data_IF_556029875569
#
_entry.id   IF_556029875569
#
_cell.length_a   1.000
_cell.length_b   1.000
_cell.length_c   1.000
_cell.angle_alpha   90.00
_cell.angle_beta   90.00
_cell.angle_gamma   90.00
#
_symmetry.space_group_name_H-M   'P 1'
#
loop_
_entity.id
_entity.type
_entity.pdbx_description
1 polymer ?
#
# COMPACT_ATOMS: atom_id res chain seq x y z
N UNK A 1 -6.69 -31.37 -5.59
CA UNK A 1 -5.36 -29.86 -6.16
C UNK A 1 -6.07 -28.21 -5.82
N UNK A 2 -5.33 -28.14 -4.56
CA UNK A 2 -5.53 -26.67 -3.67
C UNK A 2 -4.68 -26.02 -5.16
N UNK A 3 -5.30 -25.02 -5.54
CA UNK A 3 -4.93 -23.59 -6.45
C UNK A 3 -3.95 -22.86 -5.45
N UNK A 4 -3.10 -22.97 -5.09
CA UNK A 4 -2.62 -21.49 -4.58
C UNK A 4 -2.18 -20.41 -5.63
N UNK A 5 -2.15 -19.53 -5.02
CA UNK A 5 -2.06 -18.01 -5.71
C UNK A 5 -1.01 -17.30 -5.21
N UNK A 6 0.25 -16.97 -5.27
CA UNK A 6 1.41 -16.38 -4.74
C UNK A 6 1.12 -15.13 -5.30
N UNK A 7 1.65 -14.04 -4.26
CA UNK A 7 1.42 -13.01 -4.71
C UNK A 7 2.56 -11.62 -3.64
N UNK A 8 3.30 -10.98 -4.29
CA UNK A 8 3.74 -10.02 -4.27
C UNK A 8 3.59 -8.59 -4.21
N UNK A 9 2.70 -8.23 -3.11
CA UNK A 9 1.86 -7.01 -2.92
C UNK A 9 2.25 -5.86 -4.03
N UNK A 10 3.64 -5.54 -3.82
CA UNK A 10 4.16 -4.55 -4.10
C UNK A 10 4.02 -4.54 -5.98
N UNK A 11 4.45 -5.68 -6.58
CA UNK A 11 4.09 -5.92 -7.87
C UNK A 11 2.70 -5.71 -8.48
N UNK A 12 1.98 -6.59 -7.88
CA UNK A 12 0.43 -6.46 -7.85
C UNK A 12 -0.02 -4.77 -7.51
N UNK A 13 0.55 -4.50 -6.70
CA UNK A 13 0.37 -3.23 -6.94
C UNK A 13 0.39 -2.23 -7.96
N UNK A 14 1.47 -2.38 -8.43
CA UNK A 14 2.13 -1.26 -9.81
C UNK A 14 1.23 -1.90 -11.04
N UNK A 15 0.98 -3.23 -10.83
CA UNK A 15 0.41 -3.54 -12.34
C UNK A 15 -1.28 -3.56 -12.53
N UNK A 16 -1.40 -3.57 -11.08
CA UNK A 16 -3.17 -2.54 -10.66
C UNK A 16 -3.25 -1.84 -10.92
N UNK A 17 -2.45 -0.92 -10.57
CA UNK A 17 -2.43 0.68 -10.18
C UNK A 17 -2.56 0.63 -9.19
N UNK A 18 -3.00 0.13 -8.05
CA UNK A 18 -3.81 0.23 -6.77
C UNK A 18 -2.78 0.29 -6.06
N UNK A 19 -3.10 1.37 -5.17
CA UNK A 19 -2.19 1.92 -3.47
C UNK A 19 -2.05 0.30 -3.04
N UNK A 20 -0.80 0.28 -2.27
CA UNK A 20 -0.58 -0.76 -1.44
C UNK A 20 -2.11 -1.13 -0.01
N UNK A 21 -2.35 -0.18 -0.02
CA UNK A 21 -3.19 -0.44 1.46
C UNK A 21 -4.61 -0.52 0.73
N UNK A 22 -4.93 0.13 0.14
CA UNK A 22 -6.14 -0.19 -1.24
C UNK A 22 -6.23 -1.84 -1.23
N UNK A 23 -5.13 -2.30 -2.15
CA UNK A 23 -5.25 -3.72 -2.65
C UNK A 23 -4.93 -4.71 -1.18
N UNK A 24 -4.31 -4.12 -0.43
CA UNK A 24 -4.87 -5.11 0.93
C UNK A 24 -6.18 -5.20 1.76
N UNK A 25 -6.81 -4.47 1.59
CA UNK A 25 -8.26 -4.27 2.32
C UNK A 25 -9.37 -5.07 0.57
N UNK A 26 -8.95 -4.66 -0.70
CA UNK A 26 -9.44 -5.54 -1.53
C UNK A 26 -8.91 -6.82 -1.31
N UNK A 27 -8.20 -7.73 -1.26
CA UNK A 27 -7.72 -8.63 -1.01
C UNK A 27 -8.26 -9.46 -0.22
N UNK A 28 -8.94 -8.50 1.20
CA UNK A 28 -9.35 -8.91 2.88
C UNK A 28 -11.26 -9.03 1.75
N UNK A 29 -11.52 -8.19 0.88
CA UNK A 29 -13.00 -8.47 0.70
C UNK A 29 -13.20 -9.63 -0.34
N UNK A 30 -12.19 -10.15 -1.14
CA UNK A 30 -12.33 -11.22 -1.92
C UNK A 30 -12.06 -12.39 -0.73
N UNK A 31 -11.36 -12.11 0.02
CA UNK A 31 -12.01 -13.69 1.09
C UNK A 31 -13.49 -13.81 1.77
N UNK A 32 -13.56 -12.21 2.14
CA UNK A 32 -15.18 -12.11 2.71
C UNK A 32 -15.83 -12.66 2.28
N UNK A 33 -16.01 -12.47 0.67
CA UNK A 33 -16.71 -13.00 -0.37
C UNK A 33 -16.52 -14.66 -0.49
N UNK A 34 -15.52 -15.31 -0.18
CA UNK A 34 -15.23 -16.53 -0.01
C UNK A 34 -14.63 -17.14 -1.14
N UNK A 35 -13.85 -16.12 -1.74
CA UNK A 35 -13.19 -16.11 -3.41
C UNK A 35 -11.73 -16.64 -3.28
N UNK A 36 -11.36 -15.97 -2.26
CA UNK A 36 -9.54 -16.61 -1.81
C UNK A 36 -9.58 -16.61 -0.24
N UNK A 37 -8.61 -17.00 -0.04
CA UNK A 37 -7.91 -17.51 1.67
C UNK A 37 -6.50 -16.71 1.84
N UNK A 38 -6.45 -16.76 2.38
CA UNK A 38 -5.02 -15.99 3.44
C UNK A 38 -4.14 -17.77 4.00
N UNK A 39 -3.27 -17.88 3.68
CA UNK A 39 -2.62 -19.04 3.91
C UNK A 39 -1.62 -18.60 5.02
N UNK A 40 -0.24 -17.56 4.07
CA UNK A 40 0.85 -17.85 5.12
C UNK A 40 1.31 -16.72 4.58
N UNK A 41 2.34 -16.16 4.39
CA UNK A 41 3.27 -15.42 4.16
C UNK A 41 4.82 -15.53 4.38
N UNK A 42 5.42 -15.66 3.56
CA UNK A 42 6.84 -16.12 2.89
C UNK A 42 8.23 -15.24 2.27
N UNK A 43 9.20 -15.23 2.60
CA UNK A 43 10.75 -14.08 1.69
C UNK A 43 10.48 -15.09 0.69
N UNK A 44 10.69 -14.41 -0.41
CA UNK A 44 10.96 -14.75 -1.81
C UNK A 44 12.48 -15.56 -1.39
N UNK A 45 13.14 -14.75 -0.95
CA UNK A 45 15.05 -14.82 -0.86
C UNK A 45 15.19 -14.40 0.28
N UNK A 46 16.35 -15.09 0.70
CA UNK A 46 17.30 -14.73 1.98
C UNK A 46 18.71 -14.67 1.68
N UNK A 47 19.03 -13.47 2.42
CA UNK A 47 20.52 -13.19 1.78
C UNK A 47 21.41 -12.82 3.36
N UNK A 48 22.59 -12.99 3.91
CA UNK A 48 22.77 -13.02 4.67
C UNK A 48 24.25 -12.66 4.65
N UNK A 49 24.99 -11.75 5.64
CA UNK A 49 26.27 -11.17 5.75
C UNK A 49 27.00 -12.30 7.01
N UNK A 50 27.97 -12.71 6.57
CA UNK A 50 28.74 -13.36 7.95
C UNK A 50 29.57 -12.77 8.53
N UNK A 51 29.83 -12.37 9.64
CA UNK A 51 30.66 -12.25 10.48
C UNK A 51 31.35 -13.53 11.42
N UNK A 52 30.89 -14.50 11.20
CA UNK A 52 32.29 -15.75 11.53
C UNK A 52 31.58 -16.81 10.37
N UNK A 53 33.39 -17.33 10.38
CA UNK A 53 33.90 -18.33 8.50
C UNK A 53 32.89 -19.58 9.45
N UNK A 54 32.22 -20.22 7.91
CA UNK A 54 31.14 -20.92 7.78
C UNK A 54 31.72 -22.17 8.65
N UNK A 55 32.58 -23.18 8.79
CA UNK A 55 33.71 -24.25 9.26
C UNK A 55 33.57 -23.77 11.13
N UNK A 56 33.51 -22.35 11.48
CA UNK A 56 32.87 -21.90 12.59
C UNK A 56 31.57 -22.44 13.17
N UNK A 57 31.00 -22.23 12.40
CA UNK A 57 29.11 -21.73 12.22
C UNK A 57 29.11 -23.45 12.39
N UNK A 58 29.14 -24.43 11.40
CA UNK A 58 29.46 -25.66 11.36
C UNK A 58 29.45 -26.66 12.34
N UNK A 59 30.51 -26.06 13.05
CA UNK A 59 31.21 -27.06 14.10
C UNK A 59 30.19 -26.52 15.25
N UNK A 60 29.88 -25.82 15.48
CA UNK A 60 29.00 -25.38 16.68
C UNK A 60 27.21 -26.74 17.14
N UNK A 61 27.32 -27.13 15.42
CA UNK A 61 25.89 -28.52 15.78
C UNK A 61 26.98 -29.55 15.39
N UNK A 62 25.70 -30.59 15.91
CA UNK A 62 26.57 -31.98 15.87
C UNK A 62 25.15 -33.03 14.84
N UNK A 63 25.41 -33.80 14.77
CA UNK A 63 24.65 -34.98 14.05
C UNK A 63 24.02 -34.50 12.88
N UNK A 64 22.30 -34.49 12.45
CA UNK A 64 22.08 -34.10 11.62
C UNK A 64 21.56 -32.46 11.55
N UNK A 65 21.76 -32.13 12.84
CA UNK A 65 21.90 -30.13 12.79
C UNK A 65 23.48 -29.98 11.88
N UNK A 66 24.63 -30.29 11.93
CA UNK A 66 25.64 -30.09 11.41
C UNK A 66 25.43 -30.93 10.13
N UNK A 67 24.91 -31.90 9.45
CA UNK A 67 24.51 -32.05 8.14
C UNK A 67 23.39 -30.88 7.45
N UNK A 68 22.46 -30.27 7.89
CA UNK A 68 21.75 -29.11 7.49
C UNK A 68 22.77 -27.95 7.50
N UNK A 69 23.53 -27.89 8.58
CA UNK A 69 24.13 -25.89 8.58
C UNK A 69 25.11 -26.46 7.19
N UNK A 70 25.90 -27.25 6.93
CA UNK A 70 26.78 -27.69 5.83
C UNK A 70 26.14 -27.26 4.49
N UNK A 71 24.97 -28.32 4.51
CA UNK A 71 24.06 -28.00 3.00
C UNK A 71 23.56 -26.44 3.01
N UNK A 72 23.13 -25.81 3.77
CA UNK A 72 22.66 -24.71 3.99
C UNK A 72 24.01 -23.89 3.31
N UNK A 73 25.25 -24.24 3.61
CA UNK A 73 26.36 -23.13 3.13
C UNK A 73 26.80 -23.70 2.08
N UNK A 74 26.45 -25.16 1.52
CA UNK A 74 27.27 -25.64 0.52
C UNK A 74 25.77 -25.01 -0.82
N UNK A 75 24.89 -24.55 -0.37
CA UNK A 75 23.50 -24.28 -1.40
C UNK A 75 23.51 -22.51 -0.92
N UNK A 76 24.80 -22.33 -0.41
CA UNK A 76 24.78 -20.48 -0.91
C UNK A 76 25.73 -19.64 -1.57
N UNK A 77 25.25 -18.97 -1.88
CA UNK A 77 26.19 -18.01 -3.46
C UNK A 77 26.89 -16.90 -2.53
N UNK A 78 28.04 -16.47 -2.14
CA UNK A 78 28.50 -15.32 -1.86
C UNK A 78 28.69 -14.17 -3.18
N UNK A 79 28.31 -13.32 -3.20
CA UNK A 79 28.46 -12.35 -4.58
C UNK A 79 29.89 -11.08 -3.64
N UNK A 80 29.89 -10.81 -2.53
CA UNK A 80 30.41 -9.21 -1.98
C UNK A 80 30.68 -9.07 -0.89
N UNK A 81 29.45 -8.75 -0.24
CA UNK A 81 29.58 -9.15 1.11
C UNK A 81 28.16 -9.82 1.66
N UNK A 82 27.22 -9.62 0.69
CA UNK A 82 25.92 -10.70 1.26
C UNK A 82 26.57 -12.15 0.49
N UNK A 83 25.88 -13.21 0.76
CA UNK A 83 25.55 -14.67 0.66
C UNK A 83 24.11 -14.94 0.47
N UNK A 84 23.52 -15.55 -0.39
CA UNK A 84 22.19 -15.85 -0.44
C UNK A 84 21.86 -17.49 -0.92
N UNK A 85 21.13 -17.41 -0.11
CA UNK A 85 20.87 -19.09 0.02
C UNK A 85 19.94 -19.31 -1.08
N UNK A 86 20.36 -20.62 -1.79
CA UNK A 86 19.25 -21.16 -2.68
C UNK A 86 18.68 -22.07 -1.87
N UNK A 87 17.31 -21.42 -1.41
CA UNK A 87 16.33 -22.34 -0.08
C UNK A 87 15.59 -23.52 -1.32
N UNK A 88 15.22 -23.06 -2.22
CA UNK A 88 14.52 -24.47 -3.54
C UNK A 88 15.43 -25.46 -3.65
N UNK A 89 16.68 -25.46 -3.93
CA UNK A 89 17.65 -26.19 -4.47
C UNK A 89 17.88 -27.01 -3.06
N UNK A 90 18.29 -26.36 -2.27
CA UNK A 90 18.21 -26.87 -0.59
C UNK A 90 17.02 -28.01 -0.21
N UNK A 91 15.66 -27.52 -0.30
CA UNK A 91 15.00 -28.30 -0.21
C UNK A 91 14.35 -29.70 -1.03
N UNK A 92 15.09 -29.34 -2.38
CA UNK A 92 15.05 -30.28 -3.15
C UNK A 92 15.95 -31.33 -3.17
N UNK A 93 17.25 -31.22 -2.58
CA UNK A 93 18.27 -31.94 -2.33
C UNK A 93 18.16 -32.77 -1.25
N UNK A 94 17.58 -31.85 -0.24
CA UNK A 94 17.96 -32.70 1.29
C UNK A 94 16.52 -32.77 2.05
N UNK A 95 15.50 -32.90 1.34
CA UNK A 95 13.83 -33.01 1.67
C UNK A 95 13.40 -32.16 2.70
N UNK A 96 14.22 -31.22 3.76
CA UNK A 96 14.17 -30.53 4.65
C UNK A 96 12.90 -29.28 4.77
N UNK A 97 11.85 -29.38 5.64
CA UNK A 97 10.57 -28.20 5.68
C UNK A 97 11.70 -26.66 5.47
N UNK A 98 11.10 -26.45 4.52
CA UNK A 98 11.26 -24.78 4.60
C UNK A 98 11.81 -23.65 5.66
N UNK A 99 10.34 -24.38 6.61
CA UNK A 99 10.55 -23.40 8.11
C UNK A 99 11.65 -23.57 8.55
N UNK A 100 12.11 -25.30 8.01
CA UNK A 100 13.08 -24.99 9.48
C UNK A 100 14.73 -24.45 9.01
N UNK A 101 15.02 -24.65 7.50
CA UNK A 101 15.95 -23.47 7.05
C UNK A 101 15.90 -22.20 7.43
N UNK A 102 14.78 -21.44 7.59
CA UNK A 102 14.48 -20.06 7.93
C UNK A 102 14.95 -19.88 9.30
N UNK A 103 14.36 -20.99 10.22
CA UNK A 103 14.68 -21.35 12.05
C UNK A 103 16.39 -21.34 12.10
N UNK A 104 16.49 -21.61 11.35
CA UNK A 104 18.51 -21.78 11.52
C UNK A 104 19.03 -20.33 11.00
N UNK A 105 18.56 -19.77 9.99
CA UNK A 105 19.29 -18.66 9.43
C UNK A 105 18.71 -17.58 10.52
N UNK A 106 17.54 -17.67 11.34
CA UNK A 106 17.10 -16.51 12.22
C UNK A 106 18.00 -16.76 13.77
N UNK A 107 18.12 -18.23 13.74
CA UNK A 107 18.88 -18.49 14.80
C UNK A 107 20.26 -18.28 14.95
N UNK A 108 20.65 -18.21 13.86
CA UNK A 108 21.87 -17.95 13.64
C UNK A 108 22.30 -16.21 13.34
N UNK A 109 21.11 -15.56 12.96
CA UNK A 109 21.09 -13.81 13.36
C UNK A 109 21.31 -13.42 14.69
N UNK A 110 20.41 -14.43 15.27
CA UNK A 110 20.08 -14.21 17.31
C UNK A 110 21.17 -14.15 18.25
N UNK A 111 21.87 -15.13 17.21
CA UNK A 111 23.21 -15.41 17.84
C UNK A 111 24.75 -14.62 17.36
N UNK A 112 24.59 -13.83 16.70
CA UNK A 112 25.33 -13.00 16.03
C UNK A 112 26.37 -13.25 15.03
N UNK A 113 26.08 -14.45 14.63
CA UNK A 113 26.99 -15.33 13.28
C UNK A 113 26.74 -14.84 12.12
N UNK A 114 25.29 -13.98 12.14
CA UNK A 114 24.81 -13.55 10.64
C UNK A 114 24.52 -12.06 11.05
N UNK A 115 24.70 -11.16 9.67
CA UNK A 115 23.18 -10.37 9.87
C UNK A 115 22.34 -11.07 8.49
N UNK A 116 21.04 -10.98 8.85
CA UNK A 116 19.58 -11.97 7.79
C UNK A 116 19.08 -10.76 7.28
N UNK A 117 19.31 -10.63 5.96
CA UNK A 117 18.14 -10.09 4.79
C UNK A 117 17.28 -10.62 4.21
N UNK A 118 16.09 -10.54 4.35
CA UNK A 118 14.61 -11.00 4.24
C UNK A 118 14.40 -10.03 2.23
N UNK A 119 14.21 -10.73 1.39
CA UNK A 119 13.15 -10.02 0.07
C UNK A 119 12.38 -9.71 0.21
N UNK A 120 11.18 -10.13 -1.24
CA UNK A 120 10.33 -9.70 -0.88
C UNK A 120 9.19 -10.50 -0.21
N UNK A 121 7.97 -9.79 0.69
CA UNK A 121 7.37 -10.85 1.17
C UNK A 121 5.90 -11.50 0.04
N UNK A 122 5.99 -12.60 0.23
CA UNK A 122 5.04 -13.40 -0.92
C UNK A 122 3.71 -13.84 -0.01
N UNK A 123 2.63 -13.67 -0.20
CA UNK A 123 1.24 -13.82 0.53
C UNK A 123 0.64 -15.09 -0.58
N UNK A 124 0.60 -16.03 0.04
CA UNK A 124 -0.06 -17.24 -0.39
C UNK A 124 -1.46 -17.34 0.25
N UNK A 125 -2.50 -17.07 -1.28
CA UNK A 125 -3.70 -17.04 -0.92
C UNK A 125 -4.29 -18.97 -1.76
N UNK A 126 -5.03 -19.53 -0.55
CA UNK A 126 -6.04 -20.81 -1.44
C UNK A 126 -7.17 -19.90 -1.91
N UNK A 127 -7.32 -20.13 -3.70
CA UNK A 127 -8.15 -19.94 -4.43
C UNK A 127 -9.62 -20.94 -3.96
N UNK A 128 -10.40 -20.47 -3.65
CA UNK A 128 -11.74 -20.88 -3.28
C UNK A 128 -12.70 -21.17 -3.93
N UNK A 129 -13.23 -20.53 -5.08
CA UNK A 129 -13.71 -20.80 -5.96
C UNK A 129 -13.34 -19.77 -6.86
N UNK A 130 -13.86 -19.84 -8.50
CA UNK A 130 -13.44 -19.38 -9.69
C UNK A 130 -14.99 -19.24 -10.20
N UNK A 131 -16.05 -19.57 -9.64
CA UNK A 131 -17.26 -19.53 -10.29
C UNK A 131 -18.10 -18.72 -9.66
N UNK A 132 -17.61 -17.21 -9.76
CA UNK A 132 -18.03 -15.31 -10.15
C UNK A 132 -17.94 -14.81 -11.24
N UNK A 133 -18.88 -13.82 -11.74
CA UNK A 133 -18.69 -13.11 -12.52
C UNK A 133 -18.09 -11.91 -12.66
N UNK A 134 -16.82 -11.68 -13.19
CA UNK A 134 -15.66 -10.76 -12.85
C UNK A 134 -16.12 -9.53 -12.67
N UNK A 135 -16.97 -9.71 -14.05
CA UNK A 135 -17.78 -7.89 -14.10
C UNK A 135 -18.44 -7.25 -12.71
N UNK A 136 -19.63 -8.08 -12.70
CA UNK A 136 -20.43 -8.12 -11.82
C UNK A 136 -19.87 -7.32 -10.39
N UNK A 137 -18.56 -8.62 -10.02
CA UNK A 137 -17.71 -8.54 -9.14
C UNK A 137 -16.96 -6.98 -8.82
N UNK A 138 -16.56 -6.88 -10.05
CA UNK A 138 -15.51 -5.17 -10.10
C UNK A 138 -16.59 -4.53 -9.75
N UNK A 139 -17.51 -4.00 -10.63
CA UNK A 139 -18.64 -2.94 -9.71
C UNK A 139 -19.05 -2.76 -8.39
N UNK A 140 -19.03 -4.41 -7.80
CA UNK A 140 -19.43 -4.49 -6.32
C UNK A 140 -18.78 -3.82 -5.75
N UNK A 141 -17.05 -4.26 -5.76
CA UNK A 141 -15.93 -3.60 -5.44
C UNK A 141 -15.54 -2.55 -5.06
N UNK A 142 -15.80 -2.09 -6.62
CA UNK A 142 -15.73 -0.66 -6.86
C UNK A 142 -16.27 0.48 -5.98
N UNK A 143 -17.77 0.30 -5.80
CA UNK A 143 -19.09 1.15 -4.91
C UNK A 143 -18.77 1.19 -3.62
N UNK A 144 -17.86 0.11 -3.18
CA UNK A 144 -17.40 -0.29 -1.47
C UNK A 144 -16.33 1.10 -1.53
N UNK A 145 -15.98 1.17 -2.26
CA UNK A 145 -14.65 2.22 -2.06
C UNK A 145 -14.63 3.51 -2.16
N UNK A 146 -16.19 3.64 -3.71
CA UNK A 146 -16.43 4.84 -3.40
C UNK A 146 -17.20 5.76 -2.73
N UNK A 147 -18.54 4.38 -1.71
CA UNK A 147 -18.82 4.85 -1.09
C UNK A 147 -18.05 5.21 0.29
N UNK A 148 -17.12 4.56 0.62
CA UNK A 148 -15.86 5.15 1.41
C UNK A 148 -15.22 6.46 1.10
N UNK A 149 -15.09 6.69 0.25
CA UNK A 149 -14.50 7.98 0.26
C UNK A 149 -15.33 8.80 -0.26
N UNK A 150 -16.93 8.80 -0.40
CA UNK A 150 -17.90 9.38 -0.04
C UNK A 150 -18.12 10.16 1.56
N UNK A 151 -17.68 9.05 2.32
CA UNK A 151 -17.98 8.88 3.95
C UNK A 151 -16.79 9.59 4.29
N UNK A 152 -15.61 9.58 4.11
CA UNK A 152 -14.33 9.91 4.75
C UNK A 152 -14.52 11.71 4.02
N UNK A 153 -14.58 12.14 2.94
CA UNK A 153 -14.84 13.07 2.54
C UNK A 153 -15.82 14.12 3.66
N UNK A 154 -17.35 13.59 3.71
CA UNK A 154 -17.98 13.84 4.37
C UNK A 154 -17.66 14.07 5.78
N UNK A 155 -16.46 13.35 6.11
CA UNK A 155 -16.73 13.35 7.50
C UNK A 155 -15.27 14.55 8.16
N UNK A 156 -14.52 14.81 7.27
CA UNK A 156 -14.10 15.98 6.71
C UNK A 156 -14.51 17.61 7.21
N UNK A 157 -15.77 17.00 5.79
CA UNK A 157 -16.26 18.70 6.10
C UNK A 157 -17.20 18.42 7.40
N UNK A 158 -17.72 17.74 7.97
CA UNK A 158 -18.40 17.59 8.93
C UNK A 158 -17.43 17.97 10.40
N UNK A 159 -15.81 18.12 10.26
CA UNK A 159 -14.82 18.00 10.98
C UNK A 159 -14.51 20.30 10.92
N UNK A 160 -14.64 20.63 9.66
CA UNK A 160 -14.43 22.02 9.98
C UNK A 160 -15.91 22.64 9.90
N UNK A 161 -16.76 22.12 10.04
CA UNK A 161 -18.15 22.74 10.18
C UNK A 161 -18.60 22.84 11.43
N UNK A 162 -17.68 21.57 12.29
CA UNK A 162 -17.35 21.28 13.78
C UNK A 162 -16.67 22.48 14.26
N UNK A 163 -15.29 23.02 14.11
CA UNK A 163 -14.57 23.55 14.12
C UNK A 163 -15.27 25.42 14.11
N UNK A 164 -16.33 25.51 12.68
CA UNK A 164 -16.86 26.63 12.89
C UNK A 164 -18.50 26.90 13.62
N UNK A 165 -18.81 25.89 14.40
CA UNK A 165 -19.83 25.98 14.71
C UNK A 165 -20.20 27.20 15.66
N UNK A 166 -21.23 27.68 15.71
CA UNK A 166 -21.67 28.84 16.75
C UNK A 166 -21.84 28.27 18.28
N UNK A 167 -22.06 26.38 18.59
CA UNK A 167 -22.16 26.30 19.17
C UNK A 167 -20.82 25.56 20.29
N UNK A 168 -20.84 25.28 21.72
CA UNK A 168 -20.05 24.81 22.24
C UNK A 168 -19.55 23.48 22.12
N UNK A 169 -18.11 23.35 21.30
CA UNK A 169 -17.22 22.34 21.40
C UNK A 169 -16.97 21.01 21.58
N UNK A 170 -17.31 21.16 23.00
CA UNK A 170 -17.38 19.84 24.14
C UNK A 170 -18.43 19.51 24.06
N UNK A 171 -19.58 20.21 23.50
CA UNK A 171 -20.88 19.69 23.68
C UNK A 171 -21.57 19.12 22.85
N UNK A 172 -20.54 19.64 21.43
CA UNK A 172 -21.02 18.46 20.04
C UNK A 172 -20.14 17.81 20.09
N UNK A 173 -19.45 17.39 20.81
CA UNK A 173 -18.57 16.42 21.25
C UNK A 173 -19.31 15.27 21.53
N UNK A 174 -19.29 15.43 22.70
CA UNK A 174 -20.47 14.73 23.95
C UNK A 174 -21.68 14.40 22.99
N UNK A 175 -22.44 15.02 22.46
CA UNK A 175 -23.49 14.50 21.72
C UNK A 175 -23.10 13.58 20.60
N UNK A 176 -22.11 13.69 19.57
CA UNK A 176 -21.36 13.00 19.05
C UNK A 176 -21.37 11.45 19.50
N UNK A 177 -20.07 11.09 20.68
CA UNK A 177 -20.35 10.26 21.28
C UNK A 177 -21.48 9.56 22.27
N UNK A 178 -22.47 10.26 21.83
CA UNK A 178 -23.99 10.04 22.80
C UNK A 178 -23.69 10.20 23.97
N UNK A 179 -23.10 11.23 24.67
CA UNK A 179 -22.91 11.81 25.97
C UNK A 179 -23.88 12.68 26.00
N UNK A 180 -24.53 13.03 27.08
CA UNK A 180 -24.83 14.22 28.03
C UNK A 180 -24.70 15.01 29.32
N UNK A 181 -25.02 16.31 28.84
CA UNK A 181 -24.96 17.12 30.70
C UNK A 181 -24.06 18.49 30.12
N UNK A 182 -23.45 18.52 28.51
CA UNK A 182 -22.37 19.93 28.83
C UNK A 182 -23.55 20.39 28.08
N UNK A 183 -23.99 21.67 28.35
CA UNK A 183 -24.63 22.98 27.62
C UNK A 183 -23.81 23.57 27.04
N UNK A 184 -22.82 24.67 27.89
CA UNK A 184 -21.46 25.26 27.87
C UNK A 184 -20.62 24.41 28.58
N UNK A 185 -19.16 24.17 28.12
CA UNK A 185 -18.04 24.24 28.69
C UNK A 185 -17.23 25.27 29.25
N UNK A 186 -17.61 26.12 29.14
CA UNK A 186 -16.70 27.73 29.27
C UNK A 186 -15.05 27.70 29.31
N UNK A 187 -14.41 26.83 28.91
CA UNK A 187 -13.35 26.59 28.13
C UNK A 187 -13.07 26.45 26.76
N UNK A 188 -14.02 26.04 25.93
CA UNK A 188 -13.77 25.49 24.02
C UNK A 188 -13.82 27.61 23.41
N UNK A 189 -13.10 27.27 22.19
CA UNK A 189 -12.59 28.20 21.71
C UNK A 189 -14.33 29.09 21.81
N UNK A 190 -15.65 28.90 21.24
CA UNK A 190 -16.79 29.16 21.00
C UNK A 190 -17.57 29.84 22.58
N UNK A 191 -16.42 29.35 23.61
CA UNK A 191 -17.35 29.61 24.51
C UNK A 191 -16.74 30.58 25.36
N UNK A 192 -15.03 30.77 25.07
CA UNK A 192 -14.57 32.05 25.50
C UNK A 192 -14.44 32.75 24.85
N UNK A 193 -14.18 32.89 23.62
CA UNK A 193 -13.86 34.19 22.49
C UNK A 193 -14.90 34.24 21.40
N UNK A 194 -15.93 33.03 21.32
CA UNK A 194 -16.63 33.12 19.85
C UNK A 194 -16.13 32.09 18.64
N UNK A 195 -17.23 31.90 18.01
CA UNK A 195 -16.73 31.11 16.33
C UNK A 195 -15.47 31.30 15.87
N UNK A 196 -14.69 30.72 15.91
CA UNK A 196 -13.53 30.25 14.56
C UNK A 196 -14.24 30.46 13.29
N UNK A 197 -13.44 31.54 12.57
CA UNK A 197 -13.41 31.49 10.65
C UNK A 197 -12.26 31.10 10.30
N UNK A 198 -12.50 30.20 9.49
CA UNK A 198 -11.41 29.68 8.92
C UNK A 198 -11.69 30.48 7.58
N UNK A 199 -9.84 31.04 6.97
CA UNK A 199 -10.03 31.95 5.59
C UNK A 199 -10.48 31.37 4.59
N UNK A 200 -11.14 32.07 3.87
CA UNK A 200 -10.84 31.25 2.24
C UNK A 200 -9.91 30.86 1.46
N UNK A 201 -9.74 30.00 0.55
CA UNK A 201 -8.08 29.76 -0.51
C UNK A 201 -8.13 30.80 -0.84
N UNK A 202 -7.05 31.45 -1.32
CA UNK A 202 -6.48 32.40 -2.61
C UNK A 202 -7.34 32.25 -3.84
N UNK A 203 -7.68 32.74 -4.28
CA UNK A 203 -8.74 33.00 -5.59
C UNK A 203 -7.42 32.51 -6.69
N UNK A 204 -7.94 31.09 -7.34
CA UNK A 204 -6.79 30.76 -8.47
C UNK A 204 -7.81 31.22 -9.68
N UNK A 205 -7.16 31.13 -10.96
CA UNK A 205 -7.33 31.61 -12.06
C UNK A 205 -8.47 30.45 -12.73
N UNK A 206 -9.33 30.44 -13.16
CA UNK A 206 -10.23 29.88 -13.96
C UNK A 206 -9.57 28.49 -14.39
N UNK A 207 -9.94 27.17 -14.05
CA UNK A 207 -9.45 26.06 -15.44
C UNK A 207 -9.76 26.00 -16.86
N UNK A 208 -10.57 26.56 -17.55
CA UNK A 208 -10.51 27.59 -18.66
C UNK A 208 -9.19 28.20 -19.15
N UNK A 209 -8.64 28.43 -18.60
CA UNK A 209 -7.42 29.29 -18.75
C UNK A 209 -6.57 27.99 -19.28
N UNK A 210 -6.58 26.60 -18.83
CA UNK A 210 -5.32 25.62 -19.46
C UNK A 210 -6.22 25.00 -20.04
N UNK A 211 -5.52 24.11 -20.90
CA UNK A 211 -5.86 23.29 -21.55
C UNK A 211 -5.29 21.63 -21.36
N UNK A 212 -6.40 20.22 -21.17
CA UNK A 212 -6.07 19.84 -20.39
C UNK A 212 -5.23 18.62 -21.84
N UNK A 213 -5.25 18.73 -23.25
CA UNK A 213 -4.33 18.21 -23.71
C UNK A 213 -2.81 18.69 -23.60
N UNK A 214 -2.73 20.04 -23.47
CA UNK A 214 -1.25 20.55 -23.24
C UNK A 214 -0.68 19.61 -21.99
N UNK A 215 -1.36 19.69 -20.40
CA UNK A 215 -1.25 19.26 -19.61
C UNK A 215 -0.88 18.42 -19.49
N UNK A 216 -1.68 17.37 -20.02
CA UNK A 216 -1.73 15.90 -20.09
C UNK A 216 -0.51 15.29 -21.16
N UNK A 217 0.32 15.83 -22.11
CA UNK A 217 0.79 15.46 -23.11
C UNK A 217 2.16 14.22 -22.67
N UNK A 218 2.83 14.99 -21.59
CA UNK A 218 4.25 14.18 -21.32
C UNK A 218 3.60 12.99 -20.74
N UNK A 219 2.92 12.80 -19.93
CA UNK A 219 2.38 11.18 -19.51
C UNK A 219 1.27 11.06 -20.37
N UNK A 220 1.04 10.92 -21.07
CA UNK A 220 0.23 10.59 -22.31
C UNK A 220 1.10 9.62 -23.46
N UNK A 221 2.45 10.57 -23.50
CA UNK A 221 3.36 9.80 -24.50
C UNK A 221 4.28 8.73 -23.39
N UNK A 222 4.60 8.93 -22.47
CA UNK A 222 5.30 7.91 -21.72
C UNK A 222 3.95 7.05 -21.14
N UNK A 223 3.02 6.69 -21.18
CA UNK A 223 2.29 5.73 -20.99
C UNK A 223 1.66 4.85 -22.37
N UNK A 224 1.44 3.49 -22.27
CA UNK A 224 1.28 2.69 -23.13
C UNK A 224 -0.08 2.70 -23.15
N UNK A 225 -1.10 2.93 -22.93
CA UNK A 225 -2.43 3.00 -22.68
C UNK A 225 -3.16 4.03 -22.21
N UNK A 226 -4.04 4.16 -23.01
CA UNK A 226 -5.29 5.47 -22.46
C UNK A 226 -5.58 5.58 -21.47
N UNK A 227 -5.47 6.86 -20.68
CA UNK A 227 -5.29 6.99 -19.24
C UNK A 227 -6.76 7.39 -18.85
N UNK A 228 -7.44 7.10 -17.70
CA UNK A 228 -8.36 7.25 -17.52
C UNK A 228 -8.46 8.90 -16.63
N UNK A 229 -9.77 9.59 -16.82
CA UNK A 229 -9.54 11.33 -15.97
C UNK A 229 -8.82 10.72 -14.56
N UNK A 230 -9.63 9.96 -13.84
CA UNK A 230 -8.88 9.95 -12.63
C UNK A 230 -7.40 9.99 -12.38
N UNK A 231 -6.61 9.08 -13.55
CA UNK A 231 -5.03 9.24 -13.52
C UNK A 231 -4.61 10.37 -13.81
N UNK A 232 -5.39 10.94 -14.94
CA UNK A 232 -4.89 12.32 -15.41
C UNK A 232 -4.96 13.68 -14.37
N UNK A 233 -5.87 13.31 -13.77
CA UNK A 233 -6.79 14.22 -12.55
C UNK A 233 -5.30 13.80 -11.57
N UNK A 234 -4.82 13.09 -10.90
CA UNK A 234 -4.11 12.44 -10.03
C UNK A 234 -2.89 12.76 -10.20
N UNK A 235 -2.08 12.77 -11.70
CA UNK A 235 -1.12 13.23 -12.38
C UNK A 235 -0.90 14.77 -12.09
N UNK A 236 -1.93 16.02 -12.35
CA UNK A 236 -2.18 17.04 -12.75
C UNK A 236 -2.52 17.63 -11.06
N UNK A 237 -3.02 16.98 -9.94
CA UNK A 237 -2.48 17.70 -8.91
C UNK A 237 -1.98 17.06 -7.98
N UNK A 238 -0.15 16.75 -8.91
CA UNK A 238 0.23 15.86 -7.97
C UNK A 238 0.39 14.73 -6.81
N UNK A 239 -0.74 14.15 -7.16
CA UNK A 239 -1.03 12.97 -6.40
C UNK A 239 -0.70 11.49 -6.90
N UNK A 240 0.37 11.02 -5.86
CA UNK A 240 1.38 9.71 -6.15
C UNK A 240 0.45 8.97 -6.69
N UNK A 241 0.33 7.95 -7.44
CA UNK A 241 -0.13 6.51 -8.00
C UNK A 241 1.05 5.51 -8.76
N UNK A 242 0.91 3.80 -8.30
CA UNK A 242 1.78 3.02 -8.07
C UNK A 242 2.03 3.02 -9.56
N UNK A 243 1.59 3.10 -10.66
CA UNK A 243 1.49 3.46 -11.83
C UNK A 243 3.21 4.75 -12.29
N UNK A 244 3.17 5.89 -11.62
CA UNK A 244 4.42 6.76 -11.88
C UNK A 244 5.79 6.32 -11.26
N UNK A 245 5.60 5.20 -10.90
CA UNK A 245 7.56 5.32 -10.17
C UNK A 245 7.87 4.73 -10.89
N UNK A 246 7.56 4.01 -12.61
CA UNK A 246 8.27 3.62 -13.44
C UNK A 246 9.38 4.27 -14.07
N UNK A 247 8.26 5.05 -14.80
CA UNK A 247 8.89 6.23 -15.63
C UNK A 247 9.23 7.51 -16.07
N UNK A 248 9.74 7.88 -14.36
CA UNK A 248 9.72 9.64 -13.94
C UNK A 248 8.75 10.15 -14.25
N UNK A 249 7.75 9.73 -13.98
CA UNK A 249 6.67 10.18 -14.54
C UNK A 249 5.98 11.42 -12.82
N UNK A 250 6.78 11.66 -11.85
CA UNK A 250 6.93 12.56 -11.17
C UNK A 250 8.10 13.37 -11.40
N UNK A 251 8.70 13.27 -12.56
CA UNK A 251 9.57 14.41 -12.75
C UNK A 251 9.48 15.29 -13.96
N UNK A 252 8.11 14.87 -14.83
CA UNK A 252 7.62 15.87 -15.90
C UNK A 252 7.14 17.10 -15.17
N UNK A 253 7.39 18.44 -15.95
CA UNK A 253 6.83 19.45 -15.39
C UNK A 253 5.56 19.57 -15.22
N UNK A 254 4.70 19.02 -15.88
CA UNK A 254 3.36 19.21 -15.72
C UNK A 254 2.77 18.30 -14.60
N UNK A 255 3.36 17.41 -13.69
CA UNK A 255 3.18 16.68 -12.62
C UNK A 255 3.25 17.71 -11.65
N UNK A 256 1.21 17.72 -10.90
CA UNK A 256 1.76 18.65 -9.64
C UNK A 256 1.10 20.34 -10.29
N UNK A 257 1.16 20.12 -11.09
CA UNK A 257 0.51 21.75 -11.80
C UNK A 257 -0.71 22.36 -10.99
N UNK A 258 -1.28 21.30 -11.05
CA UNK A 258 -2.80 21.57 -10.56
C UNK A 258 -3.00 21.46 -8.83
N UNK A 259 -1.86 21.23 -8.18
CA UNK A 259 -1.86 21.17 -6.69
C UNK A 259 -2.92 21.54 -6.09
N UNK A 260 -2.86 22.99 -5.66
CA UNK A 260 -3.36 23.78 -5.25
C UNK A 260 -4.98 23.93 -5.89
N UNK A 261 -5.58 23.07 -6.62
CA UNK A 261 -6.88 23.58 -7.05
C UNK A 261 -7.36 22.04 -6.58
N UNK A 262 -8.95 22.24 -5.57
CA UNK A 262 -9.98 21.21 -5.67
C UNK A 262 -10.01 19.89 -6.34
N UNK A 263 -9.75 18.72 -5.74
CA UNK A 263 -9.40 17.47 -6.97
C UNK A 263 -10.56 17.19 -7.55
N UNK A 264 -11.69 17.72 -6.96
CA UNK A 264 -13.34 17.28 -7.84
C UNK A 264 -13.44 18.41 -9.29
N UNK A 265 -12.56 19.62 -8.84
CA UNK A 265 -13.20 20.54 -9.49
C UNK A 265 -12.50 19.93 -10.82
N UNK A 266 -11.07 20.11 -10.33
CA UNK A 266 -9.70 19.53 -12.03
C UNK A 266 -10.56 18.24 -12.52
N UNK A 267 -10.30 16.85 -11.76
CA UNK A 267 -11.90 15.43 -12.12
C UNK A 267 -12.59 15.97 -13.11
N UNK A 268 -13.55 17.18 -12.99
CA UNK A 268 -15.14 17.47 -13.75
C UNK A 268 -14.29 17.76 -14.53
N UNK A 269 -13.69 19.13 -14.78
CA UNK A 269 -12.57 19.56 -16.12
C UNK A 269 -12.43 18.59 -17.07
N UNK A 270 -11.31 17.72 -16.47
CA UNK A 270 -10.46 16.77 -17.08
C UNK A 270 -11.52 15.67 -17.60
N UNK A 271 -12.90 15.46 -17.04
CA UNK A 271 -13.71 14.27 -17.93
C UNK A 271 -14.66 15.34 -18.64
N UNK A 272 -14.56 16.42 -19.04
CA UNK A 272 -15.42 17.07 -19.58
C UNK A 272 -14.67 17.57 -20.83
N UNK A 273 -13.01 17.45 -20.82
CA UNK A 273 -12.61 18.05 -22.32
C UNK A 273 -12.26 16.37 -23.01
N UNK A 274 -11.85 15.46 -21.89
CA UNK A 274 -11.88 13.81 -22.50
C UNK A 274 -12.97 13.40 -23.10
N UNK A 275 -14.21 13.96 -23.29
CA UNK A 275 -15.32 13.26 -23.90
C UNK A 275 -15.07 13.92 -25.31
#
# INVERSE_FOLDING_TARGET
LTHLWEVKAYTLSIETNIRILPLKTLLVYLELKGIIKSMYTYFEEYSFKLFHEPEEIIRRFKGERRQLVQAMFDHSETKKVWTNIDIEGLLSDYHVPRARVVKALEYFDQQEWIELKTGQAVDVYNIRSNNFDVDQLAVQLLEIYQQKEKREVQRIHQMVRFFESKNCLSRNLSLYFGEKGIERCGHCSVCAAGKATIPPSKPLPPLSTYNVSELTSGISEVSESTLSAAVLTKFLCGISSPMFMKRKIKQLPEYGMLEDYPYREVEAWVKKESQ
#
